data_IF_665056077098
#
_entry.id   IF_665056077098
#
_cell.length_a   1.000
_cell.length_b   1.000
_cell.length_c   1.000
_cell.angle_alpha   90.00
_cell.angle_beta   90.00
_cell.angle_gamma   90.00
#
_symmetry.space_group_name_H-M   'P 1'
#
loop_
_entity.id
_entity.type
_entity.pdbx_description
1 polymer ?
#
# COMPACT_ATOMS: atom_id res chain seq x y z
N UNK A 1 12.99 7.90 24.32
CA UNK A 1 12.16 8.99 23.69
C UNK A 1 12.58 10.04 23.26
N UNK A 2 13.12 10.98 24.38
CA UNK A 2 13.70 12.42 23.72
C UNK A 2 14.89 11.75 23.13
N UNK A 3 15.58 11.00 22.78
CA UNK A 3 16.53 10.97 21.67
C UNK A 3 15.79 10.34 20.15
N UNK A 4 15.38 9.84 20.25
CA UNK A 4 14.65 9.30 18.92
C UNK A 4 14.01 10.77 18.04
N UNK A 5 13.32 11.50 19.31
CA UNK A 5 12.67 12.79 18.37
C UNK A 5 13.39 13.90 17.99
N UNK A 6 14.47 13.84 18.73
CA UNK A 6 15.68 14.92 18.12
C UNK A 6 16.69 14.49 16.78
N UNK A 7 16.72 12.98 16.52
CA UNK A 7 16.68 12.51 15.15
C UNK A 7 16.04 12.94 13.96
N UNK A 8 14.62 13.50 14.28
CA UNK A 8 13.94 13.53 13.42
C UNK A 8 13.80 14.99 12.51
N UNK A 9 13.74 14.88 11.50
CA UNK A 9 13.83 16.67 10.50
C UNK A 9 12.68 17.25 11.16
N UNK A 10 12.40 18.72 10.80
CA UNK A 10 11.70 18.98 10.87
C UNK A 10 10.45 18.84 10.29
N UNK A 11 10.81 18.19 8.89
CA UNK A 11 9.66 18.19 8.05
C UNK A 11 8.81 16.55 8.41
N UNK A 12 10.07 15.64 8.74
CA UNK A 12 9.13 14.47 9.69
C UNK A 12 8.55 14.80 10.85
N UNK A 13 8.96 15.53 12.19
CA UNK A 13 7.94 16.00 13.00
C UNK A 13 6.64 16.96 12.59
N UNK A 14 7.13 17.25 11.75
CA UNK A 14 5.60 17.82 11.16
C UNK A 14 4.76 17.25 10.72
N UNK A 15 5.51 16.11 9.70
CA UNK A 15 4.06 15.07 9.28
C UNK A 15 3.39 13.85 11.02
N UNK A 16 4.65 13.66 11.51
CA UNK A 16 3.66 12.85 12.64
C UNK A 16 3.03 13.44 13.60
N UNK A 17 3.19 15.43 13.90
CA UNK A 17 1.97 15.78 14.31
C UNK A 17 0.92 15.99 13.55
N UNK A 18 1.01 16.30 12.51
CA UNK A 18 -0.24 16.61 11.62
C UNK A 18 -1.08 15.62 11.58
N UNK A 19 -0.18 14.33 11.53
CA UNK A 19 -0.77 12.89 11.21
C UNK A 19 -1.57 12.52 12.74
N UNK A 20 -1.14 12.85 13.42
CA UNK A 20 -1.65 12.75 15.22
C UNK A 20 -3.00 13.35 15.11
N UNK A 21 -3.06 14.62 14.47
CA UNK A 21 -3.72 15.83 14.95
C UNK A 21 -4.62 15.39 14.08
N UNK A 22 -4.68 14.95 12.91
CA UNK A 22 -5.48 14.31 11.16
C UNK A 22 -6.46 13.46 11.72
N UNK A 23 -5.54 12.01 12.55
CA UNK A 23 -6.24 10.81 13.20
C UNK A 23 -7.30 11.31 14.31
N UNK A 24 -6.58 12.31 15.59
CA UNK A 24 -8.16 12.47 16.29
C UNK A 24 -9.49 13.22 15.99
N UNK A 25 -8.90 14.00 14.65
CA UNK A 25 -9.94 14.42 13.69
C UNK A 25 -10.68 13.91 13.22
N UNK A 26 -10.00 12.55 12.81
CA UNK A 26 -11.00 11.37 11.89
C UNK A 26 -12.25 10.67 12.95
N UNK A 27 -11.33 10.29 14.18
CA UNK A 27 -12.39 9.92 15.59
C UNK A 27 -13.21 10.60 16.05
N UNK A 28 -12.90 11.76 16.30
CA UNK A 28 -14.13 12.64 16.55
C UNK A 28 -14.66 13.12 15.26
N UNK A 29 -14.88 13.41 13.97
CA UNK A 29 -15.69 13.16 13.13
C UNK A 29 -16.25 11.97 12.85
N UNK A 30 -16.32 11.06 13.07
CA UNK A 30 -16.45 9.33 13.03
C UNK A 30 -17.13 9.36 14.03
N UNK A 31 -17.23 9.75 15.00
CA UNK A 31 -17.45 9.50 16.59
C UNK A 31 -19.21 10.58 16.34
N UNK A 32 -18.59 11.38 16.08
CA UNK A 32 -20.21 12.77 16.20
C UNK A 32 -20.69 12.04 14.81
N UNK A 33 -20.75 11.30 13.74
CA UNK A 33 -21.65 11.76 12.67
C UNK A 33 -21.74 9.90 12.61
N UNK A 34 -21.80 9.32 14.01
CA UNK A 34 -22.03 8.16 14.04
C UNK A 34 -23.82 7.62 13.74
N UNK A 35 -24.51 7.86 12.34
CA UNK A 35 -25.47 7.26 12.29
C UNK A 35 -25.76 5.74 12.20
N UNK A 36 -26.01 4.78 13.36
CA UNK A 36 -26.17 3.35 12.69
C UNK A 36 -27.20 3.51 12.11
N UNK A 37 -27.15 2.11 10.63
CA UNK A 37 -27.75 1.88 9.76
C UNK A 37 -27.45 0.45 9.51
N UNK A 38 -28.97 -0.41 9.45
CA UNK A 38 -28.92 -1.44 9.11
C UNK A 38 -28.25 -1.99 7.90
N UNK A 39 -27.19 -2.63 7.53
CA UNK A 39 -26.80 -3.23 6.12
C UNK A 39 -27.16 -4.40 5.55
N UNK A 40 -27.23 -4.88 4.42
CA UNK A 40 -27.34 -6.10 4.04
C UNK A 40 -25.80 -6.26 3.34
N UNK A 41 -24.99 -6.64 3.93
CA UNK A 41 -23.40 -7.38 3.11
C UNK A 41 -23.73 -8.66 3.37
N UNK A 42 -23.44 -8.80 1.37
CA UNK A 42 -23.94 -10.48 1.51
C UNK A 42 -24.74 -11.10 1.82
N UNK A 43 -24.56 -11.99 2.51
CA UNK A 43 -25.37 -12.88 3.22
C UNK A 43 -25.41 -12.24 4.86
N UNK A 44 -24.74 -11.63 5.39
CA UNK A 44 -24.95 -10.97 7.12
C UNK A 44 -25.42 -10.12 6.88
N UNK A 45 -26.49 -9.81 7.90
CA UNK A 45 -27.02 -8.46 8.39
C UNK A 45 -26.15 -7.68 9.30
N UNK A 46 -25.68 -6.31 9.28
CA UNK A 46 -24.98 -5.32 10.25
C UNK A 46 -25.16 -4.55 10.54
N UNK A 47 -25.36 -3.66 11.75
CA UNK A 47 -25.81 -2.98 12.07
C UNK A 47 -24.56 -1.80 12.37
N UNK A 48 -24.49 -1.10 11.25
CA UNK A 48 -22.89 0.20 12.01
C UNK A 48 -22.85 1.00 11.72
N UNK A 49 -22.20 2.43 11.80
CA UNK A 49 -22.08 3.47 10.99
C UNK A 49 -21.88 3.48 9.91
N UNK A 50 -22.06 4.58 9.06
CA UNK A 50 -22.02 4.31 7.65
C UNK A 50 -20.83 4.48 7.17
N UNK A 51 -20.33 5.90 7.90
CA UNK A 51 -18.97 6.44 7.88
C UNK A 51 -17.73 4.98 8.03
N UNK A 52 -18.08 4.09 8.90
CA UNK A 52 -17.47 2.97 9.53
C UNK A 52 -17.35 1.97 8.27
N UNK A 53 -18.60 1.90 7.60
CA UNK A 53 -18.84 0.86 6.82
C UNK A 53 -17.68 1.36 5.11
N UNK A 54 -18.26 2.85 4.99
CA UNK A 54 -17.15 3.12 4.00
C UNK A 54 -15.85 2.98 4.00
N UNK A 55 -15.14 3.88 4.91
CA UNK A 55 -13.85 3.63 6.00
C UNK A 55 -13.53 1.90 5.43
N UNK A 56 -14.04 0.84 6.18
CA UNK A 56 -13.47 -0.31 5.75
C UNK A 56 -13.57 -0.88 4.67
N UNK A 57 -14.62 -0.90 3.93
CA UNK A 57 -14.65 -0.63 2.60
C UNK A 57 -13.92 -0.40 1.24
N UNK A 58 -13.26 0.91 1.73
CA UNK A 58 -12.04 1.52 1.14
C UNK A 58 -10.72 1.15 1.65
N UNK A 59 -10.42 0.46 2.69
CA UNK A 59 -9.81 -0.04 3.24
C UNK A 59 -8.83 -1.37 2.63
N UNK A 60 -10.42 -2.11 2.47
CA UNK A 60 -10.09 -3.28 1.93
C UNK A 60 -10.04 -3.05 -0.09
N UNK A 61 -10.67 -2.17 -0.50
CA UNK A 61 -10.41 -1.89 -2.05
C UNK A 61 -8.74 -1.74 -2.32
N UNK A 62 -8.05 -0.54 -1.31
CA UNK A 62 -6.97 -0.54 -1.40
C UNK A 62 -5.88 -1.81 -0.93
N UNK A 63 -6.52 -2.48 0.11
CA UNK A 63 -5.54 -3.90 0.39
C UNK A 63 -6.07 -4.85 -0.80
N UNK A 64 -6.58 -4.82 -1.52
CA UNK A 64 -6.82 -5.47 -2.68
C UNK A 64 -5.83 -5.23 -3.97
N UNK A 65 -6.02 -3.80 -4.07
CA UNK A 65 -5.10 -3.53 -5.35
C UNK A 65 -3.92 -3.34 -4.96
N UNK A 66 -2.94 -3.98 -3.55
CA UNK A 66 -2.21 -3.88 -3.26
C UNK A 66 -1.73 -5.04 -3.23
N UNK A 67 -2.13 -6.09 -2.83
CA UNK A 67 -1.80 -7.82 -3.10
C UNK A 67 -1.91 -7.67 -4.60
N UNK A 68 -3.08 -7.29 -5.53
CA UNK A 68 -2.42 -7.15 -7.32
C UNK A 68 -1.40 -6.65 -7.53
N UNK A 69 -0.75 -5.56 -7.44
CA UNK A 69 0.50 -4.79 -7.77
C UNK A 69 1.35 -5.47 -7.43
N UNK A 70 1.61 -5.99 -5.91
CA UNK A 70 2.46 -6.69 -5.58
C UNK A 70 3.03 -8.23 -6.41
N UNK A 71 2.11 -8.76 -6.80
CA UNK A 71 1.99 -9.93 -7.65
C UNK A 71 2.48 -9.68 -9.60
N UNK A 72 2.09 -8.40 -9.62
CA UNK A 72 2.42 -7.72 -10.81
C UNK A 72 3.85 -7.58 -10.85
N UNK A 73 4.49 -7.03 -9.85
CA UNK A 73 5.86 -6.76 -9.70
C UNK A 73 6.87 -7.82 -9.89
N UNK A 74 6.45 -9.18 -8.71
CA UNK A 74 7.07 -10.16 -8.78
C UNK A 74 7.19 -10.93 -10.44
N UNK A 75 6.19 -10.66 -10.71
CA UNK A 75 5.85 -11.03 -12.39
C UNK A 75 7.46 -10.74 -13.50
N UNK A 76 7.10 -8.85 -13.17
CA UNK A 76 7.52 -8.04 -13.85
C UNK A 76 9.01 -8.12 -13.51
N UNK A 77 9.81 -8.65 -12.21
CA UNK A 77 11.01 -8.99 -11.76
C UNK A 77 11.95 -10.07 -12.32
N UNK A 78 10.81 -11.37 -12.18
CA UNK A 78 11.60 -12.67 -13.23
C UNK A 78 11.46 -12.33 -14.52
N UNK A 79 10.27 -11.81 -15.06
CA UNK A 79 10.53 -11.40 -16.47
C UNK A 79 12.15 -10.51 -16.79
N UNK A 80 12.33 -9.78 -16.01
CA UNK A 80 13.67 -8.94 -16.37
C UNK A 80 14.72 -9.42 -15.92
N UNK A 81 14.72 -10.48 -15.03
CA UNK A 81 16.23 -11.28 -14.67
C UNK A 81 16.56 -12.17 -15.96
N UNK A 82 14.98 -13.24 -16.30
CA UNK A 82 15.24 -13.68 -17.55
C UNK A 82 15.91 -13.15 -18.62
N UNK A 83 14.91 -11.97 -19.25
CA UNK A 83 15.97 -11.10 -20.23
C UNK A 83 17.05 -10.69 -19.87
N UNK A 84 18.14 -10.44 -18.92
CA UNK A 84 19.10 -10.18 -18.45
C UNK A 84 20.11 -11.25 -18.85
N UNK A 85 19.56 -12.09 -18.39
CA UNK A 85 20.64 -13.67 -18.73
C UNK A 85 19.99 -13.64 -20.10
N UNK A 86 19.35 -14.03 -20.82
CA UNK A 86 19.63 -13.98 -22.73
C UNK A 86 20.19 -12.67 -23.08
N UNK A 87 20.39 -11.78 -22.34
CA UNK A 87 21.15 -10.70 -22.97
C UNK A 87 22.43 -11.22 -23.19
N UNK A 88 23.01 -11.83 -22.01
CA UNK A 88 24.69 -12.02 -21.32
C UNK A 88 24.67 -13.43 -22.29
N UNK A 89 23.86 -14.36 -22.42
CA UNK A 89 24.00 -15.67 -23.24
C UNK A 89 24.00 -15.31 -24.54
N UNK A 90 23.47 -14.03 -25.50
CA UNK A 90 23.47 -14.08 -26.46
C UNK A 90 24.81 -13.09 -26.72
N UNK A 91 25.43 -12.32 -26.09
CA UNK A 91 27.17 -11.20 -25.70
C UNK A 91 27.73 -12.27 -25.76
N UNK A 92 27.94 -13.26 -25.22
CA UNK A 92 29.22 -14.44 -24.79
C UNK A 92 28.60 -15.40 -26.11
N UNK A 93 27.93 -15.93 -26.77
CA UNK A 93 27.85 -16.34 -28.09
C UNK A 93 28.34 -15.40 -29.38
N UNK A 94 27.75 -13.86 -29.40
CA UNK A 94 28.13 -13.43 -30.73
C UNK A 94 30.10 -13.10 -30.30
N UNK A 95 30.45 -13.52 -29.10
CA UNK A 95 32.38 -13.17 -29.05
C UNK A 95 32.71 -14.41 -29.35
N UNK A 96 32.06 -15.34 -28.97
CA UNK A 96 32.80 -16.53 -29.52
C UNK A 96 32.90 -16.78 -30.91
N UNK A 97 31.75 -16.21 -31.93
CA UNK A 97 31.36 -16.52 -33.28
C UNK A 97 32.54 -15.22 -34.10
N UNK A 98 32.91 -14.27 -33.31
CA UNK A 98 33.85 -13.06 -33.67
C UNK A 98 35.04 -13.46 -33.30
N UNK A 99 35.65 -14.73 -32.89
CA UNK A 99 37.05 -15.18 -32.43
C UNK A 99 36.96 -16.71 -33.47
N UNK A 100 35.99 -17.15 -34.43
CA UNK A 100 36.52 -18.44 -35.24
C UNK A 100 36.38 -17.08 -36.55
#
# INVERSE_FOLDING_TARGET
MKEKWNELTVRQKAILIASAIGGICLVVFITQNTENVEVDVLFWKINLSIILLIFVSALLGALLMLAYSLSARIKLKKELEAMKQKIQELEIQARIDAGK
#
